data_IF_799248008615
#
_entry.id   IF_799248008615
#
_cell.length_a   1.000
_cell.length_b   1.000
_cell.length_c   1.000
_cell.angle_alpha   90.00
_cell.angle_beta   90.00
_cell.angle_gamma   90.00
#
_symmetry.space_group_name_H-M   'P 1'
#
loop_
_entity.id
_entity.type
_entity.pdbx_description
1 polymer ?
#
# COMPACT_ATOMS: atom_id res chain seq x y z
N UNK A 1 4.37 18.82 -11.66
CA UNK A 1 3.53 17.30 -10.79
C UNK A 1 4.08 17.60 -9.38
N UNK A 2 3.36 16.88 -8.80
CA UNK A 2 4.34 16.11 -7.15
C UNK A 2 5.74 16.40 -6.93
N UNK A 3 6.07 15.42 -7.90
CA UNK A 3 7.48 14.71 -7.84
C UNK A 3 8.67 16.28 -8.01
N UNK A 4 8.34 16.63 -8.85
CA UNK A 4 8.83 18.17 -9.55
C UNK A 4 9.01 18.92 -8.60
N UNK A 5 7.68 19.64 -7.78
CA UNK A 5 7.95 20.04 -6.86
C UNK A 5 8.14 20.12 -5.29
N UNK A 6 8.34 18.76 -4.72
CA UNK A 6 9.42 18.12 -4.10
C UNK A 6 10.80 18.20 -4.34
N UNK A 7 10.85 18.09 -5.42
CA UNK A 7 12.06 18.27 -5.33
C UNK A 7 13.10 19.19 -5.52
N UNK A 8 11.97 20.43 -6.51
CA UNK A 8 12.15 22.12 -6.05
C UNK A 8 12.48 22.61 -4.51
N UNK A 9 11.33 21.57 -4.11
CA UNK A 9 11.73 21.82 -2.28
C UNK A 9 12.80 21.48 -1.39
N UNK A 10 13.44 20.45 -1.87
CA UNK A 10 14.17 19.57 -1.38
C UNK A 10 14.69 18.76 -2.34
N UNK A 11 15.82 18.61 -3.17
CA UNK A 11 15.90 17.63 -4.16
C UNK A 11 17.02 16.54 -2.83
N UNK A 12 17.13 16.43 -2.28
CA UNK A 12 18.14 15.45 -1.03
C UNK A 12 17.11 14.57 0.05
N UNK A 13 16.17 15.26 -0.51
CA UNK A 13 14.48 14.87 0.91
C UNK A 13 15.14 13.01 0.54
N UNK A 14 14.62 12.01 1.55
CA UNK A 14 14.51 10.99 1.26
C UNK A 14 12.98 10.75 1.25
N UNK A 15 12.55 9.38 0.53
CA UNK A 15 11.15 8.90 0.33
C UNK A 15 11.12 7.79 0.63
N UNK A 16 9.81 7.61 1.51
CA UNK A 16 9.38 6.10 1.86
C UNK A 16 8.23 5.53 1.14
N UNK A 17 8.22 4.94 0.29
CA UNK A 17 6.77 4.25 -0.38
C UNK A 17 6.87 2.78 0.27
N UNK A 18 5.67 2.71 0.94
CA UNK A 18 4.74 1.49 1.16
C UNK A 18 3.79 0.68 0.13
N UNK A 19 4.23 -0.28 -0.03
CA UNK A 19 3.29 -1.07 -1.29
C UNK A 19 2.95 -2.57 -0.46
N UNK A 20 1.62 -2.93 -1.29
CA UNK A 20 1.27 -4.49 -0.95
C UNK A 20 1.11 -4.94 -2.23
N UNK A 21 0.80 -6.29 -2.11
CA UNK A 21 0.59 -6.69 -3.19
C UNK A 21 -0.96 -6.28 -4.15
N UNK A 22 -0.53 -5.62 -5.34
CA UNK A 22 -1.47 -4.42 -5.89
C UNK A 22 -3.01 -5.16 -6.29
N UNK A 23 -3.41 -6.30 -6.22
CA UNK A 23 -4.72 -7.04 -6.08
C UNK A 23 -5.04 -6.91 -5.06
N UNK A 24 -4.80 -7.26 -3.63
CA UNK A 24 -4.98 -7.12 -2.74
C UNK A 24 -5.40 -5.04 -2.21
N UNK A 25 -4.62 -4.40 -2.73
CA UNK A 25 -4.47 -2.72 -2.52
C UNK A 25 -5.84 -2.25 -3.54
N UNK A 26 -6.16 -3.06 -4.61
CA UNK A 26 -7.04 -2.46 -4.93
C UNK A 26 -8.60 -2.55 -4.77
N UNK A 27 -8.40 -3.81 -3.97
CA UNK A 27 -9.90 -4.81 -3.00
C UNK A 27 -9.72 -3.47 -2.21
N UNK A 28 -8.76 -3.50 -0.75
CA UNK A 28 -8.61 -2.55 -0.10
C UNK A 28 -8.90 -1.00 -0.60
N UNK A 29 -8.66 -0.37 -1.10
CA UNK A 29 -9.48 1.06 -2.15
C UNK A 29 -10.70 0.88 -2.12
N UNK A 30 -11.45 -0.37 -3.08
CA UNK A 30 -12.40 -0.30 -3.72
C UNK A 30 -13.49 -0.81 -2.20
N UNK A 31 -12.77 -1.53 -1.17
CA UNK A 31 -13.69 -1.55 -0.24
C UNK A 31 -13.70 -0.72 0.58
N UNK A 32 -12.87 0.69 0.82
CA UNK A 32 -12.98 1.42 1.45
C UNK A 32 -14.11 2.66 0.41
N UNK A 33 -14.06 2.72 -0.77
CA UNK A 33 -15.53 3.40 -1.62
C UNK A 33 -16.50 2.89 -1.11
N UNK A 34 -16.53 1.45 -1.18
CA UNK A 34 -17.53 0.89 -0.90
C UNK A 34 -18.60 1.33 0.52
N UNK A 35 -17.75 0.90 1.53
CA UNK A 35 -18.21 1.39 2.42
C UNK A 35 -18.71 3.04 3.08
N UNK A 36 -17.62 3.88 1.95
CA UNK A 36 -18.42 5.80 2.36
C UNK A 36 -19.54 6.15 0.99
N UNK A 37 -19.64 5.08 0.31
CA UNK A 37 -21.02 4.90 -0.34
C UNK A 37 -22.20 4.09 0.76
N UNK A 38 -21.97 3.26 1.33
CA UNK A 38 -22.84 2.57 1.89
C UNK A 38 -23.07 3.64 2.89
N UNK A 39 -22.27 4.27 4.21
CA UNK A 39 -22.41 5.27 5.05
C UNK A 39 -23.21 6.70 4.23
N UNK A 40 -23.32 6.95 2.94
CA UNK A 40 -24.18 7.82 2.62
C UNK A 40 -25.44 7.36 1.66
N UNK A 41 -25.94 6.11 1.83
CA UNK A 41 -27.02 5.57 1.38
C UNK A 41 -26.97 5.62 -0.22
N UNK A 42 -25.76 5.37 -0.65
CA UNK A 42 -25.50 5.31 -2.08
C UNK A 42 -25.38 4.37 -2.76
N UNK A 43 -25.73 3.69 -4.02
CA UNK A 43 -25.95 2.64 -4.73
C UNK A 43 -24.66 2.08 -4.74
N UNK A 44 -24.67 0.81 -4.48
CA UNK A 44 -23.13 -0.03 -4.92
C UNK A 44 -23.23 -0.35 -5.88
N UNK A 45 -22.22 -0.59 -6.37
CA UNK A 45 -21.49 -0.75 -7.95
C UNK A 45 -20.94 -1.92 -7.47
N UNK A 46 -21.04 -3.08 -8.25
CA UNK A 46 -20.03 -4.48 -8.21
C UNK A 46 -18.66 -3.95 -9.27
N UNK A 47 -17.92 -4.67 -8.61
CA UNK A 47 -16.37 -4.73 -8.46
C UNK A 47 -15.91 -4.77 -10.09
N UNK A 48 -16.50 -5.58 -10.51
CA UNK A 48 -15.94 -5.83 -11.76
C UNK A 48 -16.42 -4.62 -12.81
N UNK A 49 -17.63 -4.47 -12.61
CA UNK A 49 -18.38 -3.44 -13.87
C UNK A 49 -17.48 -2.01 -13.54
N UNK A 50 -16.66 -1.87 -12.50
CA UNK A 50 -15.98 -0.51 -12.88
C UNK A 50 -14.47 -0.88 -12.99
N UNK A 51 -14.15 -2.00 -12.75
CA UNK A 51 -12.77 -2.34 -13.08
C UNK A 51 -12.46 -2.68 -14.26
N UNK A 52 -13.35 -3.40 -15.11
CA UNK A 52 -12.96 -4.24 -16.02
C UNK A 52 -13.85 -3.32 -17.34
N UNK A 53 -13.60 -3.29 -18.23
CA UNK A 53 -14.04 -3.00 -19.34
C UNK A 53 -15.42 -4.32 -20.07
N UNK A 54 -16.08 -4.38 -20.98
CA UNK A 54 -16.58 -5.01 -21.69
C UNK A 54 -16.36 -6.47 -21.91
N UNK A 55 -15.27 -6.19 -22.27
CA UNK A 55 -14.32 -7.42 -22.97
C UNK A 55 -13.23 -8.14 -21.95
N UNK A 56 -13.27 -7.25 -20.63
CA UNK A 56 -12.57 -8.08 -19.24
C UNK A 56 -11.26 -6.91 -19.27
N UNK A 57 -10.60 -6.32 -19.76
CA UNK A 57 -9.54 -5.39 -19.51
C UNK A 57 -9.57 -4.49 -18.82
N UNK A 58 -8.67 -4.71 -18.48
CA UNK A 58 -8.69 -3.83 -16.73
C UNK A 58 -8.68 -2.09 -17.46
N UNK A 59 -9.41 -1.61 -16.62
CA UNK A 59 -9.80 -0.23 -17.01
C UNK A 59 -8.70 0.38 -15.93
N UNK A 60 -7.52 1.11 -16.35
CA UNK A 60 -6.67 1.63 -15.48
C UNK A 60 -6.84 3.13 -15.53
N UNK A 61 -7.79 3.69 -15.74
CA UNK A 61 -8.38 4.91 -15.22
C UNK A 61 -9.33 4.69 -14.41
N UNK A 62 -9.78 3.71 -13.52
CA UNK A 62 -10.46 3.48 -12.35
C UNK A 62 -9.49 3.43 -11.28
N UNK A 63 -9.66 4.65 -10.37
CA UNK A 63 -8.87 5.07 -9.03
C UNK A 63 -8.12 3.29 -8.54
N UNK A 64 -8.99 2.93 -7.53
CA UNK A 64 -7.76 1.70 -7.11
C UNK A 64 -7.57 0.94 -7.81
N UNK A 65 -7.33 1.21 -9.39
CA UNK A 65 -6.68 0.15 -10.42
C UNK A 65 -5.76 0.84 -10.50
N UNK A 66 -5.93 2.10 -10.84
CA UNK A 66 -4.71 3.39 -11.13
C UNK A 66 -3.40 3.18 -10.06
N UNK A 67 -4.02 3.86 -8.85
CA UNK A 67 -3.24 3.21 -7.59
C UNK A 67 -2.42 2.41 -7.51
N UNK A 68 -2.34 1.09 -8.10
CA UNK A 68 -2.15 -0.08 -7.67
C UNK A 68 -0.91 -0.28 -9.07
N UNK A 69 -1.11 0.80 -9.78
CA UNK A 69 -0.18 0.54 -11.46
C UNK A 69 1.46 0.93 -10.94
N UNK A 70 2.01 0.82 -9.60
CA UNK A 70 3.17 0.95 -9.60
C UNK A 70 4.35 1.63 -9.65
N UNK A 71 4.65 0.47 -11.10
CA UNK A 71 5.91 1.23 -11.51
C UNK A 71 5.25 2.25 -12.56
N UNK A 72 3.80 2.40 -13.29
CA UNK A 72 3.84 4.04 -13.81
C UNK A 72 3.86 4.95 -12.85
N UNK A 73 3.71 4.74 -11.50
CA UNK A 73 3.54 5.86 -10.43
C UNK A 73 5.04 6.24 -10.38
N UNK A 74 6.28 5.12 -9.87
CA UNK A 74 7.63 5.11 -9.66
C UNK A 74 8.65 5.98 -10.86
N UNK A 75 8.31 5.58 -11.87
CA UNK A 75 9.02 5.96 -12.81
C UNK A 75 8.88 7.78 -13.09
N UNK A 76 7.67 8.23 -12.51
CA UNK A 76 7.49 9.80 -12.32
C UNK A 76 8.46 10.10 -11.36
N UNK A 77 8.50 9.12 -10.45
CA UNK A 77 9.47 9.64 -9.28
C UNK A 77 11.27 9.71 -9.77
N UNK A 78 11.81 8.80 -10.49
CA UNK A 78 13.00 8.27 -10.67
C UNK A 78 13.20 9.26 -11.79
N UNK A 79 11.86 9.99 -12.21
CA UNK A 79 12.83 11.57 -12.96
C UNK A 79 13.35 12.82 -12.15
N UNK A 80 13.49 12.62 -10.80
CA UNK A 80 13.86 13.41 -10.25
C UNK A 80 14.32 13.44 -9.07
N UNK A 81 14.28 12.34 -8.66
CA UNK A 81 14.80 11.49 -6.91
C UNK A 81 15.55 10.10 -7.97
N UNK A 82 16.72 9.51 -7.51
CA UNK A 82 17.80 8.35 -7.50
C UNK A 82 17.06 7.35 -6.72
N UNK A 83 17.07 6.07 -7.10
CA UNK A 83 16.10 5.00 -6.18
C UNK A 83 17.04 5.07 -5.08
N UNK A 84 18.00 5.20 -4.87
CA UNK A 84 18.62 5.27 -3.21
C UNK A 84 17.98 6.38 -2.39
N UNK A 85 17.05 7.33 -2.91
CA UNK A 85 16.75 7.94 -2.10
C UNK A 85 14.95 7.61 -1.56
N UNK A 86 14.75 7.06 -2.63
CA UNK A 86 13.27 6.26 -2.18
C UNK A 86 13.39 4.52 -1.55
N UNK A 87 13.35 4.63 -0.30
CA UNK A 87 12.99 3.18 0.57
C UNK A 87 11.78 2.75 -0.09
N UNK A 88 11.77 1.68 -0.63
CA UNK A 88 10.35 0.44 -0.54
C UNK A 88 9.94 -0.44 0.47
N UNK A 89 9.18 0.00 1.53
CA UNK A 89 8.60 -0.78 2.54
C UNK A 89 7.26 -1.68 2.13
N UNK A 90 7.84 -2.76 2.07
CA UNK A 90 7.04 -4.31 2.22
C UNK A 90 5.76 -4.14 3.06
N UNK A 91 4.52 -3.69 2.63
CA UNK A 91 3.00 -3.37 3.48
C UNK A 91 2.68 -4.35 3.75
N UNK A 92 3.49 -6.11 3.36
CA UNK A 92 2.70 -7.37 3.58
C UNK A 92 3.41 -7.53 4.44
N UNK A 93 4.50 -7.85 4.58
CA UNK A 93 5.69 -8.03 5.46
C UNK A 93 5.79 -6.98 6.80
N UNK A 94 4.82 -5.64 6.27
CA UNK A 94 4.85 -4.86 7.76
C UNK A 94 3.34 -5.30 8.56
N UNK A 95 2.50 -5.89 7.98
CA UNK A 95 1.46 -6.37 8.48
C UNK A 95 1.75 -7.62 9.82
N UNK A 96 2.76 -8.60 9.04
CA UNK A 96 2.94 -9.26 10.20
C UNK A 96 4.08 -9.22 11.19
N UNK A 97 5.27 -8.65 10.35
CA UNK A 97 6.66 -8.28 11.12
C UNK A 97 7.04 -7.02 10.90
N UNK A 98 6.39 -5.81 11.92
CA UNK A 98 6.19 -4.88 11.85
C UNK A 98 7.57 -3.80 12.23
N UNK A 99 8.55 -4.90 12.92
CA UNK A 99 9.50 -3.76 13.73
C UNK A 99 10.90 -4.08 12.72
N UNK A 100 10.55 -5.37 12.03
CA UNK A 100 11.51 -5.98 10.90
C UNK A 100 11.27 -4.68 10.02
N UNK A 101 10.47 -3.93 9.57
CA UNK A 101 10.50 -2.84 8.68
C UNK A 101 10.39 -1.71 9.16
N UNK A 102 10.13 -1.33 10.51
CA UNK A 102 10.62 -0.15 10.98
C UNK A 102 12.25 0.12 11.36
N UNK A 103 12.54 -1.23 11.52
CA UNK A 103 14.53 -1.25 11.35
C UNK A 103 14.72 -0.39 10.01
N UNK A 104 14.30 -1.09 9.18
CA UNK A 104 14.68 -0.70 7.43
C UNK A 104 14.40 0.96 7.61
N UNK A 105 13.57 1.39 7.57
CA UNK A 105 12.98 2.72 8.47
C UNK A 105 14.12 3.37 8.75
N UNK A 106 14.28 2.85 10.01
CA UNK A 106 15.71 3.62 11.22
C UNK A 106 16.99 3.71 10.10
N UNK A 107 17.03 2.72 9.63
CA UNK A 107 18.61 2.57 8.64
C UNK A 107 18.54 3.66 7.73
N UNK A 108 17.67 3.46 6.86
CA UNK A 108 17.68 4.51 5.90
C UNK A 108 17.55 6.04 6.40
N UNK A 109 17.10 6.30 6.54
CA UNK A 109 16.94 7.90 7.45
C UNK A 109 18.06 7.64 8.29
N UNK A 110 18.51 7.37 8.75
CA UNK A 110 20.21 7.41 9.54
C UNK A 110 19.72 7.77 10.78
N UNK A 111 18.83 6.85 11.94
CA UNK A 111 18.01 7.15 13.35
C UNK A 111 18.62 5.88 14.03
N UNK A 112 18.38 6.04 15.21
CA UNK A 112 19.20 5.08 16.26
C UNK A 112 17.99 4.60 16.00
N UNK A 113 18.16 3.15 17.00
CA UNK A 113 17.26 2.29 16.98
C UNK A 113 16.30 2.17 18.17
N UNK A 114 15.65 2.87 18.33
CA UNK A 114 14.50 3.42 19.68
C UNK A 114 13.18 2.96 19.48
N UNK A 115 13.37 2.00 18.32
CA UNK A 115 11.73 1.35 18.13
C UNK A 115 11.70 -0.09 18.94
N UNK A 116 11.71 -0.68 19.84
CA UNK A 116 11.35 -2.55 20.53
C UNK A 116 10.72 -3.12 20.45
N UNK A 117 10.43 -4.39 20.25
CA UNK A 117 9.67 -5.52 19.94
C UNK A 117 8.72 -5.20 21.41
N UNK A 118 9.19 -4.63 22.54
CA UNK A 118 8.26 -4.42 23.58
C UNK A 118 6.88 -3.32 23.43
N UNK A 119 7.34 -2.07 22.32
CA UNK A 119 6.44 -1.51 21.90
C UNK A 119 5.27 -1.80 21.12
N UNK A 120 5.95 -3.25 20.11
CA UNK A 120 4.79 -3.73 19.20
C UNK A 120 3.78 -4.47 19.91
N UNK A 121 2.45 -4.94 19.85
CA UNK A 121 1.48 -5.72 20.54
C UNK A 121 0.69 -6.06 19.51
N UNK A 122 0.74 -7.40 19.20
CA UNK A 122 0.05 -8.15 18.61
C UNK A 122 -1.72 -7.93 18.90
N UNK A 123 -2.58 -7.42 18.66
CA UNK A 123 -4.22 -7.38 19.33
C UNK A 123 -5.05 -8.10 18.47
N UNK A 124 -5.37 -9.53 19.20
CA UNK A 124 -6.33 -10.31 18.41
C UNK A 124 -7.40 -10.24 18.25
N UNK A 125 -8.33 -9.55 18.61
CA UNK A 125 -9.41 -8.87 18.35
C UNK A 125 -9.38 -7.90 17.59
N UNK A 126 -8.76 -7.15 17.08
CA UNK A 126 -7.87 -6.58 16.07
C UNK A 126 -7.84 -7.14 14.67
N UNK A 127 -6.87 -8.03 14.92
CA UNK A 127 -6.43 -8.86 14.24
C UNK A 127 -4.74 -7.62 13.25
N UNK A 128 -4.53 -7.26 13.91
CA UNK A 128 -3.57 -6.21 13.65
C UNK A 128 -2.31 -5.93 14.65
N UNK A 129 -1.06 -5.41 14.83
CA UNK A 129 -0.05 -5.05 15.66
C UNK A 129 -1.02 -3.67 16.28
N UNK A 130 -0.53 -3.52 16.87
CA UNK A 130 -0.78 -2.15 17.76
C UNK A 130 0.45 -1.60 18.32
N UNK A 131 0.31 0.11 18.57
CA UNK A 131 2.25 0.28 19.54
C UNK A 131 1.57 0.47 20.76
N UNK A 132 2.83 -0.09 21.79
CA UNK A 132 2.67 0.69 23.25
C UNK A 132 3.33 1.73 23.41
N UNK A 133 3.00 2.72 23.75
CA UNK A 133 3.70 4.06 24.35
C UNK A 133 4.79 3.72 25.48
N UNK A 134 6.25 4.38 24.92
CA UNK A 134 7.04 4.65 26.41
C UNK A 134 6.57 5.26 27.54
N UNK A 135 5.75 6.27 27.84
CA UNK A 135 5.21 6.34 28.57
C UNK A 135 4.20 6.16 29.60
N UNK A 136 3.98 5.03 29.10
CA UNK A 136 3.29 4.14 30.02
C UNK A 136 1.47 4.21 29.70
N UNK A 137 1.35 5.20 28.72
CA UNK A 137 -0.38 4.95 28.19
C UNK A 137 -0.67 3.85 27.45
N UNK A 138 -2.27 3.56 27.51
CA UNK A 138 -2.79 2.37 27.27
C UNK A 138 -1.68 1.88 25.63
N UNK A 139 -2.06 0.81 25.20
CA UNK A 139 -1.55 0.59 23.90
C UNK A 139 -2.64 1.22 23.06
N UNK A 140 -2.25 2.13 22.05
CA UNK A 140 -2.87 2.41 20.93
C UNK A 140 -2.92 1.86 19.53
N UNK A 141 -4.34 1.09 18.67
CA UNK A 141 -4.23 0.54 17.65
C UNK A 141 -4.87 1.65 16.97
N UNK A 142 -4.83 1.57 15.79
CA UNK A 142 -5.10 1.99 14.51
C UNK A 142 -6.62 2.19 14.63
N UNK A 143 -6.98 3.19 14.02
CA UNK A 143 -8.47 3.20 14.27
C UNK A 143 -9.19 2.72 13.64
N UNK A 144 -10.75 2.44 13.72
CA UNK A 144 -11.78 1.99 13.54
C UNK A 144 -11.86 1.16 11.59
N UNK A 145 -11.09 2.69 10.98
CA UNK A 145 -11.25 2.67 9.39
C UNK A 145 -9.78 2.08 8.92
N UNK A 146 -9.10 1.38 9.35
CA UNK A 146 -8.22 0.83 9.46
C UNK A 146 -8.24 -0.51 9.69
N UNK A 147 -7.68 -1.44 8.56
CA UNK A 147 -8.28 -3.15 8.86
C UNK A 147 -9.37 -3.75 8.61
N UNK A 148 -10.23 -3.48 8.22
CA UNK A 148 -11.75 -3.63 7.33
C UNK A 148 -11.26 -4.76 6.92
N UNK A 149 -12.43 -5.67 7.19
CA UNK A 149 -12.78 -6.65 5.88
C UNK A 149 -12.80 -6.42 4.89
N UNK A 150 -12.58 -6.90 3.61
CA UNK A 150 -12.58 -6.73 2.33
C UNK A 150 -13.46 -7.45 2.04
N UNK A 151 -14.23 -6.46 1.13
CA UNK A 151 -15.59 -6.49 0.00
C UNK A 151 -15.42 -7.42 -0.78
N UNK A 152 -16.00 -8.99 -1.08
CA UNK A 152 -15.60 -10.32 -1.96
C UNK A 152 -16.12 -9.68 -3.39
N UNK A 153 -14.64 -9.44 -4.20
CA UNK A 153 -15.26 -9.44 -5.52
C UNK A 153 -15.55 -10.49 -6.58
N UNK A 154 -14.81 -11.72 -5.74
CA UNK A 154 -15.41 -12.90 -6.58
C UNK A 154 -14.25 -13.22 -7.05
N UNK A 155 -13.88 -14.84 -7.41
CA UNK A 155 -12.32 -15.26 -7.80
C UNK A 155 -12.16 -14.94 -9.09
N UNK A 156 -13.37 -15.25 -10.50
CA UNK A 156 -12.69 -14.63 -11.18
C UNK A 156 -12.66 -13.24 -11.62
N UNK A 157 -12.92 -12.07 -10.73
CA UNK A 157 -12.99 -11.13 -11.07
C UNK A 157 -11.10 -10.67 -10.21
N UNK A 158 -10.57 -11.63 -8.98
CA UNK A 158 -9.18 -11.55 -8.63
C UNK A 158 -8.25 -12.05 -9.55
N UNK A 159 -8.57 -13.33 -10.05
CA UNK A 159 -7.67 -14.02 -11.35
C UNK A 159 -7.75 -12.85 -12.40
N UNK A 160 -8.28 -12.44 -12.40
CA UNK A 160 -8.31 -11.42 -13.57
C UNK A 160 -7.09 -10.44 -13.21
N UNK A 161 -7.32 -9.83 -11.70
CA UNK A 161 -6.89 -8.78 -12.03
C UNK A 161 -5.21 -9.43 -11.59
N UNK A 162 -5.06 -10.30 -10.85
CA UNK A 162 -3.58 -10.95 -10.70
C UNK A 162 -2.83 -10.88 -12.33
N UNK A 163 -3.84 -11.80 -13.19
CA UNK A 163 -3.13 -11.59 -14.62
C UNK A 163 -2.99 -10.29 -15.47
N UNK A 164 -3.37 -9.29 -15.04
CA UNK A 164 -3.44 -7.92 -15.74
C UNK A 164 -2.53 -7.23 -15.16
N UNK A 165 -2.54 -7.67 -13.73
CA UNK A 165 -0.83 -6.82 -13.16
C UNK A 165 0.25 -7.26 -12.89
N UNK A 166 0.56 -8.96 -13.21
CA UNK A 166 1.89 -9.71 -13.54
C UNK A 166 2.59 -8.74 -14.52
N UNK A 167 2.05 -7.85 -15.50
CA UNK A 167 3.38 -7.03 -16.14
C UNK A 167 4.03 -6.13 -16.08
N UNK A 168 2.64 -5.41 -15.10
CA UNK A 168 3.03 -3.86 -14.39
C UNK A 168 4.01 -4.21 -12.86
N UNK A 169 3.84 -5.56 -12.39
CA UNK A 169 4.51 -6.05 -11.18
C UNK A 169 5.63 -6.61 -11.50
N UNK A 170 6.32 -7.16 -12.98
CA UNK A 170 7.86 -7.50 -13.18
C UNK A 170 8.49 -6.23 -13.49
N UNK A 171 7.56 -4.94 -14.31
CA UNK A 171 7.90 -3.71 -14.68
C UNK A 171 8.68 -2.91 -13.21
N UNK A 172 7.54 -3.38 -12.07
CA UNK A 172 7.91 -2.98 -10.99
C UNK A 172 9.43 -3.36 -10.19
N UNK A 173 9.37 -4.72 -10.03
CA UNK A 173 10.53 -5.33 -9.65
C UNK A 173 11.81 -5.05 -10.02
N UNK A 174 11.70 -5.12 -11.65
CA UNK A 174 13.24 -4.66 -12.19
C UNK A 174 13.58 -3.23 -11.97
N UNK A 175 12.41 -2.80 -11.76
CA UNK A 175 13.26 -0.69 -11.35
C UNK A 175 13.59 -0.76 -10.17
N UNK A 176 13.10 -1.51 -8.74
CA UNK A 176 13.37 -1.59 -7.77
C UNK A 176 14.68 -2.59 -7.17
N UNK A 177 14.99 -3.74 -8.32
CA UNK A 177 16.20 -4.91 -8.17
C UNK A 177 15.43 -5.81 -7.02
N UNK A 178 13.88 -5.42 -6.63
CA UNK A 178 13.99 -6.59 -5.42
C UNK A 178 12.68 -7.17 -6.34
N UNK A 179 12.05 -8.38 -5.87
CA UNK A 179 10.44 -8.84 -6.44
C UNK A 179 10.08 -8.96 -5.04
N UNK A 180 8.94 -9.15 -5.00
CA UNK A 180 7.49 -9.61 -3.90
C UNK A 180 6.99 -10.62 -5.21
N UNK A 181 6.57 -11.04 -4.27
CA UNK A 181 5.75 -12.61 -3.91
C UNK A 181 4.21 -12.22 -4.14
N UNK A 182 3.73 -11.59 -5.19
CA UNK A 182 2.65 -10.98 -5.44
C UNK A 182 1.96 -11.66 -6.78
#
# INVERSE_FOLDING_TARGET
MAPERIYHMNESIKLILIVRNPVIRTISDFTQVHYTKQAKNKTQIPFASVAFSKSGLLLENYKPVRNSLYSKHLLRWLKYFPLDQILIVDGDHFISEPLAELRRVERFLHLEHEIHSSQMYFNRTKGFFCFRHADGKPPKCLGETKGRSHVEIGEAAENNLRRQFAPYNEKFFSLIGHRFDW
#
